data_IF_563051043994
#
_entry.id   IF_563051043994
#
_cell.length_a   1.000
_cell.length_b   1.000
_cell.length_c   1.000
_cell.angle_alpha   90.00
_cell.angle_beta   90.00
_cell.angle_gamma   90.00
#
_symmetry.space_group_name_H-M   'P 1'
#
loop_
_entity.id
_entity.type
_entity.pdbx_description
1 polymer ?
#
# COMPACT_ATOMS: atom_id res chain seq x y z
N UNK A 1 28.65 11.41 7.82
CA UNK A 1 27.30 10.81 8.09
C UNK A 1 26.29 10.89 6.82
N UNK A 2 26.78 10.95 5.53
CA UNK A 2 26.40 10.40 4.38
C UNK A 2 26.04 9.15 4.16
N UNK A 3 27.20 8.30 4.67
CA UNK A 3 26.54 6.20 4.65
C UNK A 3 25.39 6.19 4.77
N UNK A 4 25.37 6.96 5.93
CA UNK A 4 23.97 6.13 7.23
C UNK A 4 22.35 6.59 6.06
N UNK A 5 22.78 7.94 6.06
CA UNK A 5 21.45 8.98 5.21
C UNK A 5 20.93 7.91 3.55
N UNK A 6 22.26 7.61 3.16
CA UNK A 6 22.13 6.49 1.53
C UNK A 6 21.19 5.42 1.69
N UNK A 7 21.63 4.54 3.26
CA UNK A 7 21.29 3.60 3.07
C UNK A 7 19.90 3.31 3.67
N UNK A 8 19.56 4.31 4.79
CA UNK A 8 18.36 4.45 4.96
C UNK A 8 16.78 4.88 4.22
N UNK A 9 17.38 5.82 3.32
CA UNK A 9 16.67 6.46 2.00
C UNK A 9 16.50 5.33 1.20
N UNK A 10 17.57 4.21 0.58
CA UNK A 10 16.97 2.87 0.15
C UNK A 10 16.54 2.22 0.63
N UNK A 11 16.29 1.94 2.33
CA UNK A 11 15.19 0.80 3.00
C UNK A 11 13.50 1.67 3.13
N UNK A 12 14.01 2.12 3.33
CA UNK A 12 12.59 3.45 3.31
C UNK A 12 12.11 3.16 1.64
N UNK A 13 12.72 3.46 0.67
CA UNK A 13 12.16 3.23 -0.39
C UNK A 13 11.69 1.75 -1.33
N UNK A 14 12.63 1.05 -0.54
CA UNK A 14 11.81 -0.11 -0.76
C UNK A 14 10.53 -0.51 0.28
N UNK A 15 10.46 -0.45 1.36
CA UNK A 15 9.51 -0.20 1.82
C UNK A 15 8.35 0.25 1.86
N UNK A 16 8.37 1.47 1.07
CA UNK A 16 7.69 2.44 0.08
C UNK A 16 7.10 1.32 -1.35
N UNK A 17 7.62 0.84 -1.69
CA UNK A 17 7.73 0.17 -2.80
C UNK A 17 6.67 -1.03 -2.80
N UNK A 18 7.18 -1.58 -1.75
CA UNK A 18 6.41 -3.03 -1.13
C UNK A 18 5.12 -2.06 -0.51
N UNK A 19 4.81 -1.90 0.47
CA UNK A 19 3.53 -0.94 0.71
C UNK A 19 2.68 -0.73 -0.44
N UNK A 20 3.17 0.44 -1.30
CA UNK A 20 2.36 0.53 -2.71
C UNK A 20 2.25 -0.88 -3.24
N UNK A 21 2.60 -1.61 -3.47
CA UNK A 21 2.48 -3.00 -3.95
C UNK A 21 1.58 -3.92 -3.28
N UNK A 22 1.48 -4.16 -1.76
CA UNK A 22 0.18 -4.73 -1.43
C UNK A 22 -0.75 -3.77 -1.26
N UNK A 23 -0.68 -2.74 -0.91
CA UNK A 23 -2.08 -1.55 -0.85
C UNK A 23 -2.62 -2.06 -2.24
N UNK A 24 -2.09 -1.55 -3.84
CA UNK A 24 -2.55 -2.04 -4.74
C UNK A 24 -3.24 -3.75 -5.27
N UNK A 25 -2.22 -4.95 -4.48
CA UNK A 25 -2.77 -5.88 -4.72
C UNK A 25 -4.17 -6.16 -3.85
N UNK A 26 -4.06 -5.80 -2.83
CA UNK A 26 -5.29 -5.51 -1.49
C UNK A 26 -6.41 -4.79 -2.10
N UNK A 27 -6.79 -3.65 -2.56
CA UNK A 27 -7.27 -2.95 -3.77
C UNK A 27 -7.96 -3.92 -4.64
N UNK A 28 -7.16 -3.86 -5.48
CA UNK A 28 -7.16 -5.26 -6.69
C UNK A 28 -8.01 -6.57 -6.46
N UNK A 29 -7.81 -7.68 -5.25
CA UNK A 29 -8.40 -8.36 -4.90
C UNK A 29 -9.98 -8.04 -4.28
N UNK A 30 -9.52 -6.92 -3.49
CA UNK A 30 -11.37 -6.18 -2.99
C UNK A 30 -12.25 -6.44 -4.17
N UNK A 31 -11.79 -5.18 -5.57
CA UNK A 31 -12.75 -4.55 -6.63
C UNK A 31 -12.77 -6.73 -6.54
N UNK A 32 -11.94 -7.15 -7.35
CA UNK A 32 -12.35 -8.37 -7.87
C UNK A 32 -12.86 -9.18 -7.41
N UNK A 33 -13.23 -9.58 -6.05
CA UNK A 33 -13.88 -10.22 -5.03
C UNK A 33 -15.49 -9.74 -4.81
N UNK A 34 -15.53 -8.08 -4.52
CA UNK A 34 -16.61 -7.37 -5.08
C UNK A 34 -17.43 -7.87 -6.57
N UNK A 35 -16.48 -7.84 -7.48
CA UNK A 35 -17.10 -7.63 -9.26
C UNK A 35 -17.42 -9.62 -9.26
N UNK A 36 -17.07 -10.63 -8.75
CA UNK A 36 -16.76 -11.65 -8.43
C UNK A 36 -18.56 -12.06 -8.60
N UNK A 37 -18.34 -11.71 -6.62
CA UNK A 37 -19.72 -11.52 -6.04
C UNK A 37 -20.81 -11.01 -6.86
N UNK A 38 -20.91 -9.97 -7.83
CA UNK A 38 -21.99 -9.16 -8.28
C UNK A 38 -22.22 -10.33 -9.54
N UNK A 39 -21.13 -10.22 -9.86
CA UNK A 39 -21.47 -11.13 -11.66
C UNK A 39 -22.06 -12.91 -11.09
N UNK A 40 -21.95 -13.34 -10.19
CA UNK A 40 -22.62 -14.88 -9.42
C UNK A 40 -23.70 -14.28 -8.70
N UNK A 41 -24.05 -13.13 -8.43
CA UNK A 41 -25.34 -12.64 -7.80
C UNK A 41 -25.43 -13.26 -6.59
N UNK A 42 -23.83 -13.31 -5.89
CA UNK A 42 -23.59 -13.66 -4.40
C UNK A 42 -23.72 -12.31 -3.47
N UNK A 43 -24.44 -12.02 -2.79
CA UNK A 43 -24.00 -10.60 -1.94
C UNK A 43 -23.68 -11.17 -0.78
N UNK A 44 -23.44 -12.46 -0.55
CA UNK A 44 -22.55 -12.97 0.63
C UNK A 44 -20.77 -12.56 0.13
N UNK A 45 -20.70 -12.59 -1.23
CA UNK A 45 -19.11 -12.54 -1.45
C UNK A 45 -18.60 -11.32 -1.43
N UNK A 46 -19.45 -10.37 -1.58
CA UNK A 46 -19.41 -8.70 -1.43
C UNK A 46 -18.90 -8.33 -0.53
N UNK A 47 -20.08 -8.59 0.79
CA UNK A 47 -19.76 -8.30 2.18
C UNK A 47 -18.71 -8.90 2.59
N UNK A 48 -18.44 -10.73 2.60
CA UNK A 48 -17.37 -11.07 2.59
C UNK A 48 -15.66 -10.64 2.33
N UNK A 49 -15.57 -10.16 1.28
CA UNK A 49 -14.52 -9.54 0.91
C UNK A 49 -13.85 -8.35 1.28
N UNK A 50 -15.32 -7.53 1.50
CA UNK A 50 -15.23 -6.19 2.37
C UNK A 50 -14.63 -6.41 3.65
N UNK A 51 -15.25 -7.18 4.12
CA UNK A 51 -14.66 -7.49 5.64
C UNK A 51 -13.49 -8.19 6.02
N UNK A 52 -13.23 -8.68 4.88
CA UNK A 52 -12.01 -9.35 4.77
C UNK A 52 -10.39 -8.38 4.46
N UNK A 53 -10.78 -7.72 3.63
CA UNK A 53 -9.97 -6.75 2.97
C UNK A 53 -9.58 -5.75 3.28
N UNK A 54 -10.77 -5.00 3.61
CA UNK A 54 -11.26 -3.41 3.31
C UNK A 54 -9.81 -3.00 4.98
N UNK A 55 -10.26 -3.58 5.98
CA UNK A 55 -9.25 -2.64 7.17
C UNK A 55 -7.34 -3.41 6.58
N UNK A 56 -7.29 -4.61 6.14
CA UNK A 56 -6.27 -4.70 5.62
C UNK A 56 -5.78 -3.98 4.41
N UNK A 57 -6.14 -3.57 3.66
CA UNK A 57 -5.95 -2.55 2.45
C UNK A 57 -5.99 -1.15 2.75
N UNK A 58 -6.92 -0.75 3.94
CA UNK A 58 -6.31 0.65 4.53
C UNK A 58 -5.26 0.66 5.71
N UNK A 59 -5.09 -0.50 5.82
CA UNK A 59 -3.79 -0.27 6.87
C UNK A 59 -2.67 -0.05 6.08
N UNK A 60 -2.64 -0.96 4.85
CA UNK A 60 -1.68 -0.80 3.98
C UNK A 60 -1.86 0.34 3.37
N UNK A 61 -2.79 1.34 3.06
CA UNK A 61 -2.40 2.33 2.20
C UNK A 61 -1.95 3.21 3.39
N UNK A 62 -2.24 3.48 4.41
CA UNK A 62 -1.97 4.48 5.61
C UNK A 62 -0.25 4.64 6.02
N UNK A 63 0.33 2.86 5.99
CA UNK A 63 1.50 2.32 6.65
C UNK A 63 2.41 3.38 5.40
N UNK A 64 2.00 2.64 4.20
CA UNK A 64 2.73 3.01 2.68
C UNK A 64 2.77 4.94 2.50
N UNK A 65 1.55 5.07 2.67
CA UNK A 65 1.20 7.23 3.04
C UNK A 65 2.43 7.32 3.75
N UNK A 66 2.61 7.12 4.90
CA UNK A 66 3.59 7.48 5.95
C UNK A 66 5.05 7.41 5.75
N UNK A 67 5.58 6.23 5.28
CA UNK A 67 6.73 5.85 4.44
C UNK A 67 7.18 7.24 3.52
N UNK A 68 5.92 7.14 2.69
CA UNK A 68 6.14 7.71 1.47
C UNK A 68 6.67 9.29 2.00
N UNK A 69 5.34 9.32 2.84
CA UNK A 69 6.58 11.58 3.78
C UNK A 69 7.57 10.90 4.46
N UNK A 70 7.98 9.98 5.12
CA UNK A 70 9.27 10.22 5.89
C UNK A 70 10.48 9.72 4.50
N UNK A 71 10.11 9.18 3.18
CA UNK A 71 10.97 8.75 2.06
C UNK A 71 11.21 10.49 1.61
N UNK A 72 10.08 11.02 1.70
CA UNK A 72 10.62 12.49 0.96
C UNK A 72 10.69 13.43 1.87
N UNK A 73 10.98 13.53 3.35
CA UNK A 73 11.93 14.18 3.87
C UNK A 73 13.65 13.52 3.88
N UNK A 74 13.33 12.33 3.78
CA UNK A 74 15.12 11.75 3.47
C UNK A 74 15.14 11.99 1.89
N UNK A 75 14.61 12.28 1.12
CA UNK A 75 14.87 11.79 -0.29
C UNK A 75 16.08 13.52 -0.52
N UNK A 76 17.09 12.80 -0.91
CA UNK A 76 18.15 13.78 -1.21
C UNK A 76 18.05 15.69 -2.00
N UNK A 77 17.23 16.84 -0.98
CA UNK A 77 17.42 17.76 -1.95
C UNK A 77 18.05 17.92 -3.42
N UNK A 78 17.67 17.89 -4.12
CA UNK A 78 18.67 18.59 -4.78
C UNK A 78 19.08 20.31 -4.71
N UNK A 79 20.38 20.35 -4.13
CA UNK A 79 20.82 21.37 -4.60
C UNK A 79 20.66 21.92 -6.15
N UNK A 80 19.87 22.64 -6.40
CA UNK A 80 19.83 23.01 -7.97
C UNK A 80 19.14 22.49 -8.85
#
# INVERSE_FOLDING_TARGET
>A
MTKMRTRAFTAVRALFKLGLLTCFALGALLVAGQLAGVILQRPEWVAGTSDLLFVPAVTAAAAFGVLGFVAGYLAPRGED
#
